data_IF_944126282250
#
_entry.id   IF_944126282250
#
_cell.length_a   1.000
_cell.length_b   1.000
_cell.length_c   1.000
_cell.angle_alpha   90.00
_cell.angle_beta   90.00
_cell.angle_gamma   90.00
#
_symmetry.space_group_name_H-M   'P 1'
#
loop_
_entity.id
_entity.type
_entity.pdbx_description
1 polymer ?
#
# COMPACT_ATOMS: atom_id res chain seq x y z
N UNK A 1 25.69 -9.11 -1.02
CA UNK A 1 25.23 -8.26 -1.71
C UNK A 1 24.43 -9.19 -2.94
N UNK A 2 25.41 -10.08 -3.86
CA UNK A 2 24.50 -10.85 -4.82
C UNK A 2 23.20 -11.43 -4.48
N UNK A 3 23.00 -12.06 -3.58
CA UNK A 3 21.51 -13.11 -2.97
C UNK A 3 20.88 -11.59 -2.79
N UNK A 4 21.54 -10.79 -2.27
CA UNK A 4 20.27 -9.55 -1.87
C UNK A 4 19.91 -9.44 -2.81
N UNK A 5 20.35 -8.45 -3.52
CA UNK A 5 20.05 -7.97 -4.96
C UNK A 5 19.06 -9.14 -6.21
N UNK A 6 19.26 -10.66 -5.76
CA UNK A 6 18.86 -11.29 -6.60
C UNK A 6 17.05 -11.38 -5.77
N UNK A 7 17.50 -12.00 -4.01
CA UNK A 7 16.34 -11.75 -3.63
C UNK A 7 14.84 -10.58 -3.83
N UNK A 8 15.69 -9.28 -4.01
CA UNK A 8 15.20 -8.31 -4.32
C UNK A 8 14.39 -7.94 -5.50
N UNK A 9 14.97 -8.35 -6.75
CA UNK A 9 14.77 -8.34 -7.86
C UNK A 9 13.32 -10.02 -8.31
N UNK A 10 13.96 -10.98 -7.00
CA UNK A 10 12.42 -12.11 -6.98
C UNK A 10 11.29 -11.28 -6.68
N UNK A 11 11.48 -10.31 -5.58
CA UNK A 11 10.21 -9.76 -4.35
C UNK A 11 9.41 -8.94 -5.55
N UNK A 12 10.87 -8.20 -6.31
CA UNK A 12 10.50 -6.77 -7.17
C UNK A 12 9.52 -7.88 -8.32
N UNK A 13 9.29 -8.62 -8.42
CA UNK A 13 8.84 -9.22 -9.46
C UNK A 13 7.62 -10.14 -9.69
N UNK A 14 7.34 -10.53 -8.00
CA UNK A 14 6.64 -11.48 -7.59
C UNK A 14 5.38 -9.74 -7.28
N UNK A 15 5.74 -8.91 -7.16
CA UNK A 15 5.15 -7.28 -6.19
C UNK A 15 4.56 -7.25 -7.86
N UNK A 16 5.29 -7.12 -8.37
CA UNK A 16 5.00 -6.47 -10.22
C UNK A 16 4.09 -7.24 -10.66
N UNK A 17 3.57 -8.37 -10.42
CA UNK A 17 2.81 -9.21 -10.97
C UNK A 17 1.53 -8.80 -10.77
N UNK A 18 0.58 -8.60 -11.66
CA UNK A 18 -0.44 -8.48 -11.62
C UNK A 18 -2.44 -9.13 -10.73
N UNK A 19 -1.37 -10.89 -11.46
CA UNK A 19 -2.16 -11.46 -10.54
C UNK A 19 -2.30 -11.76 -9.52
N UNK A 20 -1.54 -11.44 -8.98
CA UNK A 20 -0.94 -11.56 -7.47
C UNK A 20 -1.76 -10.51 -6.38
N UNK A 21 -2.45 -11.26 -5.99
CA UNK A 21 -3.28 -10.46 -4.57
C UNK A 21 -2.16 -10.37 -3.51
N UNK A 22 -1.85 -8.79 -3.10
CA UNK A 22 -0.56 -8.04 -2.31
C UNK A 22 -0.97 -7.25 -1.42
N UNK A 23 -0.26 -7.43 -0.06
CA UNK A 23 -0.88 -6.46 0.81
C UNK A 23 0.12 -5.01 1.02
N UNK A 24 -0.40 -4.41 1.55
CA UNK A 24 0.47 -3.26 1.96
C UNK A 24 1.89 -3.47 2.58
N UNK A 25 1.72 -4.42 4.08
CA UNK A 25 3.10 -5.00 4.36
C UNK A 25 4.06 -5.32 3.54
N UNK A 26 3.63 -5.99 2.68
CA UNK A 26 4.49 -6.66 1.54
C UNK A 26 5.41 -5.91 0.55
N UNK A 27 4.69 -4.29 0.20
CA UNK A 27 5.27 -3.61 -0.37
C UNK A 27 6.56 -2.74 1.04
N UNK A 28 5.70 -2.24 1.76
CA UNK A 28 6.40 -1.78 3.23
C UNK A 28 8.25 -2.71 3.21
N UNK A 29 7.89 -4.09 3.37
CA UNK A 29 8.82 -5.09 3.25
C UNK A 29 10.07 -5.18 1.95
N UNK A 30 9.43 -4.63 0.70
CA UNK A 30 10.31 -4.75 -0.32
C UNK A 30 10.91 -3.30 -0.10
N UNK A 31 10.22 -1.93 0.45
CA UNK A 31 11.08 -0.81 0.17
C UNK A 31 12.14 -0.86 0.97
N UNK A 32 11.89 -0.93 2.87
CA UNK A 32 13.25 -1.97 3.57
C UNK A 32 14.53 -2.31 2.88
N UNK A 33 13.56 -3.67 2.14
CA UNK A 33 15.00 -4.61 1.46
C UNK A 33 15.73 -3.02 0.33
N UNK A 34 15.05 -2.34 -0.46
CA UNK A 34 15.42 -1.76 -1.38
C UNK A 34 16.50 -0.47 -1.13
N UNK A 35 16.03 0.09 0.78
CA UNK A 35 16.46 0.82 1.16
C UNK A 35 18.42 0.15 1.67
N UNK A 36 18.60 -0.64 2.03
CA UNK A 36 19.74 -1.72 2.76
C UNK A 36 20.09 -1.91 1.18
N UNK A 37 19.51 -1.97 0.26
CA UNK A 37 20.42 -2.16 -0.99
C UNK A 37 21.07 -0.64 -1.57
N UNK A 38 20.16 0.04 -1.54
CA UNK A 38 20.90 1.45 -1.68
C UNK A 38 21.84 2.36 -1.16
N UNK A 39 21.71 1.64 0.39
CA UNK A 39 23.17 2.47 0.94
C UNK A 39 24.23 1.10 0.80
N UNK A 40 23.97 0.23 0.59
CA UNK A 40 25.29 -0.90 0.15
C UNK A 40 25.76 -0.59 -0.92
N UNK A 41 24.53 0.02 -2.27
CA UNK A 41 25.61 0.57 -3.22
C UNK A 41 26.32 1.80 -3.57
N UNK A 42 25.43 2.58 -2.35
CA UNK A 42 26.18 4.11 -2.42
C UNK A 42 27.70 3.91 -1.45
N UNK A 43 28.33 2.81 -0.64
CA UNK A 43 29.06 2.76 0.46
C UNK A 43 30.03 1.56 -0.94
N UNK A 44 29.57 0.88 -1.80
CA UNK A 44 30.77 -0.06 -3.07
C UNK A 44 30.67 0.09 -4.14
N UNK A 45 29.97 1.67 -4.73
CA UNK A 45 30.14 1.83 -6.07
C UNK A 45 30.80 1.74 -6.69
N UNK A 46 32.12 1.88 -6.32
CA UNK A 46 33.26 1.15 -7.18
C UNK A 46 33.39 -0.05 -6.90
N UNK A 47 32.99 -1.04 -6.65
CA UNK A 47 33.23 -2.07 -6.66
C UNK A 47 31.77 -3.38 -7.33
N UNK A 48 31.12 -2.03 -7.72
CA UNK A 48 30.08 -2.57 -8.83
C UNK A 48 30.27 -3.45 -9.61
N UNK A 49 29.99 -4.91 -9.52
CA UNK A 49 30.17 -5.62 -10.86
C UNK A 49 29.19 -5.51 -12.07
N UNK A 50 29.47 -6.04 -13.31
CA UNK A 50 28.55 -5.89 -14.09
C UNK A 50 27.44 -6.38 -14.27
N UNK A 51 27.43 -7.80 -13.71
CA UNK A 51 26.55 -7.98 -13.39
C UNK A 51 25.15 -7.70 -12.31
N UNK A 52 25.86 -7.11 -11.16
CA UNK A 52 25.06 -6.02 -10.25
C UNK A 52 24.42 -5.25 -11.05
N UNK A 53 25.27 -4.23 -11.62
CA UNK A 53 24.75 -3.34 -12.51
C UNK A 53 23.89 -3.62 -13.73
N UNK A 54 23.61 -4.61 -14.05
CA UNK A 54 22.33 -5.21 -14.88
C UNK A 54 21.16 -5.60 -14.39
N UNK A 55 21.10 -6.02 -12.68
CA UNK A 55 20.26 -6.56 -12.03
C UNK A 55 19.49 -5.39 -11.72
N UNK A 56 20.61 -4.35 -11.07
CA UNK A 56 20.21 -3.26 -10.52
C UNK A 56 19.34 -2.03 -11.83
N UNK A 57 19.70 -2.29 -12.75
CA UNK A 57 19.00 -1.61 -13.88
C UNK A 57 17.68 -2.28 -14.24
N UNK A 58 17.69 -3.44 -14.04
CA UNK A 58 16.13 -4.47 -14.15
C UNK A 58 15.01 -4.05 -13.32
N UNK A 59 15.97 -3.87 -12.30
CA UNK A 59 15.12 -3.43 -10.54
C UNK A 59 14.54 -2.41 -11.15
N UNK A 60 15.08 -1.08 -11.53
CA UNK A 60 14.14 0.38 -12.11
C UNK A 60 13.21 0.01 -12.95
N UNK A 61 12.97 -0.88 -14.28
CA UNK A 61 12.32 -1.21 -14.82
C UNK A 61 11.02 -1.50 -14.28
N UNK A 62 10.92 -1.76 -13.04
CA UNK A 62 9.61 -2.39 -12.31
C UNK A 62 8.96 -1.02 -11.28
N UNK A 63 10.23 -0.27 -11.14
CA UNK A 63 9.65 1.10 -10.70
C UNK A 63 8.18 1.60 -10.40
N UNK A 64 7.79 1.96 -11.61
CA UNK A 64 6.32 2.49 -12.03
C UNK A 64 5.72 1.39 -12.25
N UNK A 65 5.65 0.47 -11.69
CA UNK A 65 4.62 -0.93 -11.90
C UNK A 65 4.51 -0.93 -10.67
N UNK A 66 5.38 -0.54 -9.44
CA UNK A 66 5.34 -0.95 -8.12
C UNK A 66 4.25 0.11 -7.56
N UNK A 67 4.97 1.36 -7.82
CA UNK A 67 4.37 2.91 -7.32
C UNK A 67 2.76 2.66 -7.92
N UNK A 68 2.51 2.25 -9.28
CA UNK A 68 0.96 1.93 -9.67
C UNK A 68 0.14 1.34 -8.53
N UNK A 69 1.01 -0.02 -8.11
CA UNK A 69 -0.01 -0.85 -7.28
C UNK A 69 -0.15 -0.33 -5.73
N UNK A 70 1.07 0.45 -5.18
CA UNK A 70 1.24 0.96 -4.49
C UNK A 70 0.23 2.30 -4.19
N UNK A 71 -0.19 3.30 -5.32
CA UNK A 71 -1.62 4.23 -5.19
C UNK A 71 -2.58 3.42 -5.47
N UNK A 72 -2.69 2.47 -5.74
CA UNK A 72 -4.09 2.11 -6.06
C UNK A 72 -4.38 1.32 -4.66
N UNK A 73 -3.66 0.72 -4.05
CA UNK A 73 -3.55 0.49 -2.52
C UNK A 73 -4.41 1.84 -1.29
N UNK A 74 -3.59 2.63 -1.37
CA UNK A 74 -3.66 3.95 -1.39
C UNK A 74 -4.80 4.26 -1.52
N UNK A 75 -5.74 4.66 -2.57
CA UNK A 75 -7.08 4.96 -3.15
C UNK A 75 -7.95 4.10 -2.74
N UNK A 76 -7.57 2.88 -2.29
CA UNK A 76 -8.78 1.79 -2.18
C UNK A 76 -8.84 2.20 -0.97
N UNK A 77 -7.54 2.32 0.33
CA UNK A 77 -7.65 2.89 1.65
C UNK A 77 -8.74 4.15 1.83
N UNK A 78 -8.49 5.07 1.32
CA UNK A 78 -8.98 6.41 1.30
C UNK A 78 -10.51 6.29 0.71
N UNK A 79 -10.85 5.54 -0.24
CA UNK A 79 -12.18 5.42 -0.64
C UNK A 79 -13.00 4.47 0.61
N UNK A 80 -12.31 3.70 0.97
CA UNK A 80 -12.92 3.00 2.55
C UNK A 80 -13.38 3.66 3.40
N UNK A 81 -12.40 4.36 3.63
CA UNK A 81 -12.59 5.68 4.76
C UNK A 81 -13.60 6.81 4.39
N UNK A 82 -13.59 6.92 3.51
CA UNK A 82 -14.83 7.56 2.30
C UNK A 82 -16.55 7.29 2.98
N UNK A 83 -16.58 5.99 2.73
CA UNK A 83 -17.66 5.55 2.67
C UNK A 83 -17.95 5.24 3.99
N UNK A 84 -17.08 5.13 4.98
CA UNK A 84 -17.44 4.67 6.58
C UNK A 84 -17.54 5.93 7.34
N UNK A 85 -17.06 7.23 6.83
CA UNK A 85 -17.43 8.57 7.29
C UNK A 85 -19.27 8.71 6.81
N UNK A 86 -19.32 8.05 5.61
CA UNK A 86 -20.76 8.45 4.85
C UNK A 86 -22.21 7.66 5.76
N UNK A 87 -21.38 6.36 6.04
CA UNK A 87 -22.11 5.60 7.00
C UNK A 87 -22.42 5.94 8.21
N UNK A 88 -21.66 6.35 8.49
CA UNK A 88 -21.79 7.32 9.83
C UNK A 88 -23.17 7.97 10.12
N UNK A 89 -22.38 8.94 9.33
CA UNK A 89 -23.01 10.15 8.95
C UNK A 89 -25.24 9.86 8.86
N UNK A 90 -24.96 8.66 7.90
CA UNK A 90 -26.46 8.31 7.46
C UNK A 90 -27.33 7.77 8.87
N UNK A 91 -26.35 6.83 9.62
CA UNK A 91 -26.89 6.41 10.76
C UNK A 91 -27.00 7.07 12.01
N UNK A 92 -26.06 8.38 11.89
CA UNK A 92 -26.39 9.48 13.34
C UNK A 92 -27.26 10.66 12.71
N UNK A 93 -27.97 10.69 11.22
CA UNK A 93 -29.36 11.42 10.54
C UNK A 93 -30.44 10.69 11.19
N UNK A 94 -30.82 9.12 10.92
CA UNK A 94 -31.43 8.39 10.77
C UNK A 94 -31.94 8.24 12.60
N UNK A 95 -30.61 8.04 13.16
CA UNK A 95 -31.09 7.68 14.65
C UNK A 95 -31.53 9.00 15.01
N UNK A 96 -31.10 10.09 14.82
CA UNK A 96 -32.32 11.70 15.14
C UNK A 96 -32.97 11.94 15.29
N UNK A 97 -33.41 11.21 13.97
CA UNK A 97 -35.12 11.86 12.97
C UNK A 97 -35.78 10.99 14.18
N UNK A 98 -35.31 9.46 14.69
CA UNK A 98 -36.38 8.23 15.54
C UNK A 98 -36.94 8.92 16.97
N UNK A 99 -35.57 9.48 17.14
CA UNK A 99 -35.88 10.49 18.37
C UNK A 99 -36.87 11.45 18.74
N UNK A 100 -37.05 12.38 17.98
CA UNK A 100 -37.90 13.17 17.51
C UNK A 100 -39.41 12.86 17.75
N UNK A 101 -39.87 11.50 17.15
CA UNK A 101 -40.73 11.18 17.02
C UNK A 101 -41.28 10.36 18.04
N UNK A 102 -40.29 9.93 19.13
CA UNK A 102 -40.59 9.32 19.43
C UNK A 102 -41.04 9.68 21.49
N UNK A 103 -41.06 10.68 21.48
CA UNK A 103 -41.09 12.21 23.09
C UNK A 103 -42.56 12.45 22.54
N UNK A 104 -43.39 12.31 21.31
CA UNK A 104 -44.56 12.38 21.37
C UNK A 104 -45.55 11.64 21.58
N UNK A 105 -45.08 10.62 22.31
CA UNK A 105 -46.27 9.52 22.76
C UNK A 105 -46.75 9.19 23.86
N UNK A 106 -46.10 9.91 25.14
CA UNK A 106 -46.63 9.70 26.67
C UNK A 106 -46.93 10.92 26.83
N UNK A 107 -48.23 11.44 26.42
CA UNK A 107 -48.77 12.41 27.28
C UNK A 107 -50.51 12.19 27.18
N UNK A 108 -50.76 10.96 27.34
CA UNK A 108 -51.79 10.59 27.52
C UNK A 108 -52.14 10.25 28.48
N UNK A 109 -52.49 10.34 29.96
CA UNK A 109 -53.23 9.73 30.86
C UNK A 109 -53.58 10.98 32.15
#
# INVERSE_FOLDING_TARGET
MDQLIEEILLETKRLGNEEIASDYEQFEALVERRQELTELVEERRAELTVTQKAIIRELLTYDSLILAKMNRLKDEAESSIRRMNETKKQQAAYNHAGVYDSFLMDKKK
#
